data_IF_649376618198
#
_entry.id   IF_649376618198
#
_cell.length_a   1.000
_cell.length_b   1.000
_cell.length_c   1.000
_cell.angle_alpha   90.00
_cell.angle_beta   90.00
_cell.angle_gamma   90.00
#
_symmetry.space_group_name_H-M   'P 1'
#
loop_
_entity.id
_entity.type
_entity.pdbx_description
1 polymer ?
#
# COMPACT_ATOMS: atom_id res chain seq x y z
N UNK A 1 19.51 10.45 24.25
CA UNK A 1 20.83 9.76 25.57
C UNK A 1 20.06 8.24 25.78
N UNK A 2 20.38 7.21 25.83
CA UNK A 2 21.70 6.96 26.51
C UNK A 2 22.92 6.69 25.81
N UNK A 3 24.25 7.18 26.76
CA UNK A 3 25.81 7.04 26.49
C UNK A 3 25.93 5.64 26.16
N UNK A 4 26.37 4.53 25.46
CA UNK A 4 27.47 3.46 25.80
C UNK A 4 28.98 3.67 25.02
N UNK A 5 29.85 3.42 25.93
CA UNK A 5 30.90 3.68 25.96
C UNK A 5 31.66 2.52 25.04
N UNK A 6 32.46 2.42 24.03
CA UNK A 6 32.75 1.28 23.62
C UNK A 6 34.63 2.11 23.94
N UNK A 7 35.55 1.61 24.63
CA UNK A 7 36.85 1.57 24.67
C UNK A 7 37.19 0.34 23.59
N UNK A 8 37.92 1.31 22.62
CA UNK A 8 38.61 0.11 21.91
C UNK A 8 40.30 0.60 22.18
N UNK A 9 41.08 -0.08 22.41
CA UNK A 9 42.50 -0.18 22.77
C UNK A 9 43.33 -0.48 21.79
N UNK A 10 43.62 0.09 20.68
CA UNK A 10 44.50 -0.12 19.85
C UNK A 10 45.98 0.27 19.74
N UNK A 11 47.19 -0.05 20.50
CA UNK A 11 48.06 0.40 19.80
C UNK A 11 48.43 0.15 18.85
N UNK A 12 49.31 1.03 17.92
CA UNK A 12 50.32 1.09 16.82
C UNK A 12 51.21 2.18 16.60
N UNK A 13 52.07 1.78 17.23
CA UNK A 13 53.22 2.71 16.82
C UNK A 13 53.94 2.46 15.22
N UNK A 14 54.42 3.32 14.56
CA UNK A 14 55.54 3.41 13.41
C UNK A 14 54.77 4.33 12.32
N UNK A 15 55.99 4.68 11.89
CA UNK A 15 55.91 5.75 11.17
C UNK A 15 55.79 5.67 9.43
N UNK A 16 55.66 6.53 8.78
CA UNK A 16 56.49 7.14 7.46
C UNK A 16 56.49 6.22 6.31
N UNK A 17 56.25 7.14 5.36
CA UNK A 17 56.57 7.46 3.58
C UNK A 17 55.24 6.58 2.54
N UNK A 18 55.48 7.10 1.80
CA UNK A 18 54.30 7.08 0.42
C UNK A 18 54.16 5.97 0.20
N UNK A 19 53.09 6.13 -0.96
CA UNK A 19 52.64 4.74 -1.62
C UNK A 19 50.99 4.39 -1.87
N UNK A 20 50.55 4.58 -2.84
CA UNK A 20 49.77 3.63 -3.26
C UNK A 20 48.39 4.21 -2.68
N UNK A 21 47.12 5.16 -3.19
CA UNK A 21 46.06 5.38 -2.91
C UNK A 21 45.30 4.20 -3.68
N UNK A 22 45.29 3.66 -4.20
CA UNK A 22 44.42 2.52 -5.03
C UNK A 22 44.89 0.93 -4.36
N UNK A 23 45.43 1.22 -3.36
CA UNK A 23 45.37 -0.17 -2.35
C UNK A 23 44.40 -0.35 -1.17
N UNK A 24 43.55 1.14 -1.25
CA UNK A 24 42.70 1.12 0.36
C UNK A 24 41.32 0.62 -0.47
N UNK A 25 40.92 0.45 -1.69
CA UNK A 25 39.42 0.52 -1.80
C UNK A 25 39.18 -1.27 -1.80
N UNK A 26 39.98 -1.90 -2.08
CA UNK A 26 39.35 -3.35 -1.77
C UNK A 26 38.95 -4.20 -0.53
N UNK A 27 39.39 -3.52 0.43
CA UNK A 27 38.61 -3.64 1.82
C UNK A 27 37.07 -2.83 2.72
N UNK A 28 36.66 -1.86 1.69
CA UNK A 28 35.84 -1.25 2.43
C UNK A 28 34.41 -2.30 2.30
N UNK A 29 34.12 -3.18 3.25
CA UNK A 29 33.17 -3.73 4.22
C UNK A 29 31.89 -2.80 3.75
N UNK A 30 30.66 -2.78 2.77
CA UNK A 30 30.01 -1.95 3.24
C UNK A 30 28.86 -2.77 4.37
N UNK A 31 28.65 -1.89 5.36
CA UNK A 31 27.83 -2.42 6.21
C UNK A 31 26.14 -1.67 6.02
N UNK A 32 25.08 -2.23 6.30
CA UNK A 32 23.87 -2.00 6.11
C UNK A 32 23.85 0.07 6.11
N UNK A 33 24.16 0.57 7.15
CA UNK A 33 24.24 1.51 7.45
C UNK A 33 24.82 2.85 6.45
N UNK A 34 26.31 2.10 6.31
CA UNK A 34 26.55 2.74 4.83
C UNK A 34 26.15 2.56 3.28
N UNK A 35 25.26 1.97 3.02
CA UNK A 35 25.19 1.28 2.16
C UNK A 35 23.21 1.87 2.14
N UNK A 36 22.96 2.05 3.28
CA UNK A 36 21.12 3.21 2.98
C UNK A 36 21.58 4.35 2.76
N UNK A 37 23.16 4.96 3.46
CA UNK A 37 23.24 6.62 3.52
C UNK A 37 24.10 6.41 1.79
N UNK A 38 24.36 5.58 1.19
CA UNK A 38 24.63 5.94 -0.37
C UNK A 38 23.63 5.91 -1.34
N UNK A 39 22.48 5.33 -1.12
CA UNK A 39 21.44 5.39 -1.93
C UNK A 39 20.93 6.94 -2.21
N UNK A 40 21.20 8.20 -1.38
CA UNK A 40 21.16 9.50 -1.61
C UNK A 40 22.52 10.10 -1.87
N UNK A 41 22.29 11.32 -3.25
CA UNK A 41 24.22 11.80 -3.28
C UNK A 41 24.34 13.13 -1.92
N UNK A 42 23.74 12.83 -0.93
CA UNK A 42 24.70 13.58 0.07
C UNK A 42 25.71 14.04 0.22
N UNK A 43 26.61 13.26 -0.34
CA UNK A 43 28.35 13.52 -0.35
C UNK A 43 28.58 14.66 -1.25
N UNK A 44 28.01 13.68 -2.39
CA UNK A 44 28.23 14.52 -3.92
C UNK A 44 27.32 16.22 -4.12
N UNK A 45 26.11 16.37 -3.34
CA UNK A 45 25.75 17.62 -3.56
C UNK A 45 25.80 18.31 -2.54
N UNK A 46 26.94 17.65 -1.21
CA UNK A 46 27.59 18.84 -0.07
C UNK A 46 26.62 18.62 0.74
N UNK A 47 25.38 18.03 0.69
CA UNK A 47 24.53 17.97 1.80
C UNK A 47 25.01 17.60 3.12
N UNK A 48 26.06 17.03 3.52
CA UNK A 48 26.76 16.72 4.70
C UNK A 48 27.41 17.44 5.14
N UNK A 49 27.84 18.38 4.21
CA UNK A 49 28.97 19.51 4.77
C UNK A 49 28.28 20.43 5.24
N UNK A 50 27.31 20.36 4.94
CA UNK A 50 26.28 21.96 5.13
C UNK A 50 26.12 21.40 6.20
N UNK A 51 25.02 20.56 6.48
CA UNK A 51 24.78 20.07 7.93
C UNK A 51 25.79 19.94 9.36
N UNK A 52 27.05 19.29 8.68
CA UNK A 52 27.86 19.49 9.55
C UNK A 52 28.61 21.29 10.14
N UNK A 53 28.97 21.89 8.93
CA UNK A 53 28.83 23.45 9.10
C UNK A 53 27.44 23.96 10.22
N UNK A 54 26.50 23.99 9.82
CA UNK A 54 25.56 24.49 10.35
C UNK A 54 24.47 23.20 10.82
N UNK A 55 24.47 22.97 12.43
CA UNK A 55 24.01 21.66 12.76
C UNK A 55 22.46 21.53 13.09
N UNK A 56 21.85 23.06 13.15
CA UNK A 56 20.80 23.87 13.34
C UNK A 56 20.00 23.54 12.37
N UNK A 57 20.49 23.69 10.57
CA UNK A 57 19.46 23.50 9.71
C UNK A 57 19.37 22.60 9.07
N UNK A 58 18.48 21.57 9.69
CA UNK A 58 18.12 20.30 9.31
C UNK A 58 16.65 20.67 8.83
N UNK A 59 16.48 21.56 8.44
CA UNK A 59 14.52 21.68 8.07
C UNK A 59 14.34 22.02 9.01
N UNK A 60 14.39 22.02 10.69
CA UNK A 60 13.43 22.07 11.82
C UNK A 60 12.52 23.01 11.62
N UNK A 61 11.14 23.04 11.50
CA UNK A 61 10.55 24.31 11.78
C UNK A 61 9.80 24.85 10.41
N UNK A 62 10.04 24.29 9.60
CA UNK A 62 9.84 23.86 8.13
C UNK A 62 8.56 23.08 7.62
N UNK A 63 7.75 22.96 6.87
CA UNK A 63 6.79 22.41 6.25
C UNK A 63 6.66 22.51 5.41
N UNK A 64 6.78 20.78 4.08
CA UNK A 64 6.96 20.56 3.20
C UNK A 64 5.72 19.97 2.30
N UNK A 65 5.03 20.39 1.38
CA UNK A 65 4.16 19.70 0.48
C UNK A 65 4.48 19.10 -0.50
N UNK A 66 4.29 17.74 -0.45
CA UNK A 66 5.08 16.93 -1.85
C UNK A 66 4.00 16.21 -2.92
N UNK A 67 3.54 16.73 -3.93
CA UNK A 67 2.72 16.45 -4.76
C UNK A 67 3.39 15.69 -5.67
N UNK A 68 3.10 14.54 -5.56
CA UNK A 68 3.35 13.12 -6.36
C UNK A 68 2.12 11.80 -6.35
N UNK A 69 3.06 10.55 -6.90
CA UNK A 69 1.87 9.30 -6.76
C UNK A 69 1.51 9.16 -5.29
N UNK A 70 1.91 9.34 -4.69
CA UNK A 70 1.81 9.20 -2.93
C UNK A 70 3.25 8.86 -2.38
N UNK A 71 2.94 8.39 -0.59
CA UNK A 71 4.09 8.60 -0.25
C UNK A 71 3.61 7.02 1.17
N UNK A 72 4.72 6.25 1.58
CA UNK A 72 4.55 5.30 2.21
C UNK A 72 4.56 5.93 3.34
N UNK A 73 3.75 5.87 4.80
CA UNK A 73 4.19 6.67 5.67
C UNK A 73 4.45 5.56 7.09
N UNK A 74 4.70 4.11 6.91
CA UNK A 74 5.19 3.51 7.17
C UNK A 74 7.01 3.34 7.25
N UNK A 75 7.17 3.57 6.01
CA UNK A 75 8.95 4.09 5.75
C UNK A 75 9.85 4.19 6.98
N UNK A 76 10.87 3.75 7.31
CA UNK A 76 11.73 3.70 8.37
C UNK A 76 11.92 5.30 9.03
N UNK A 77 12.64 6.14 7.09
CA UNK A 77 13.35 7.10 7.09
C UNK A 77 11.86 8.14 6.95
N UNK A 78 10.92 7.97 7.39
CA UNK A 78 9.49 9.05 7.48
C UNK A 78 8.68 9.04 8.94
N UNK A 79 9.21 8.11 9.51
CA UNK A 79 8.47 8.15 10.92
C UNK A 79 8.48 9.37 11.97
N UNK A 80 9.94 9.89 11.96
CA UNK A 80 10.02 11.16 12.82
C UNK A 80 11.34 11.64 12.30
N UNK A 81 11.37 13.54 12.71
CA UNK A 81 12.20 14.47 12.74
C UNK A 81 12.98 13.99 13.36
N UNK A 82 14.22 15.05 13.12
CA UNK A 82 15.50 15.34 14.24
C UNK A 82 15.11 15.80 15.65
N UNK A 83 13.92 16.13 15.78
CA UNK A 83 13.23 17.03 16.99
C UNK A 83 12.13 15.91 17.49
N UNK A 84 12.37 14.89 17.15
CA UNK A 84 11.54 13.50 17.75
C UNK A 84 9.63 13.71 17.44
N UNK A 85 9.34 14.35 16.55
CA UNK A 85 7.99 14.71 16.25
C UNK A 85 7.69 14.00 14.58
N UNK A 86 6.36 13.33 14.73
CA UNK A 86 6.04 13.03 13.29
C UNK A 86 6.66 13.57 12.15
N UNK A 87 6.97 13.15 10.96
CA UNK A 87 7.46 13.54 10.14
C UNK A 87 6.07 13.97 8.85
N UNK A 88 5.16 13.43 8.74
CA UNK A 88 4.39 13.57 7.74
C UNK A 88 2.96 14.09 8.77
N UNK A 89 2.67 15.18 8.26
CA UNK A 89 1.31 15.62 8.93
C UNK A 89 0.28 15.05 8.56
N UNK A 90 -0.24 15.06 7.14
CA UNK A 90 -1.34 14.51 6.61
C UNK A 90 -0.74 13.71 4.90
N UNK A 91 -1.69 12.98 4.39
CA UNK A 91 -1.66 12.25 3.40
C UNK A 91 -3.14 12.38 2.70
N UNK A 92 -3.21 13.57 1.30
CA UNK A 92 -4.28 13.81 0.39
C UNK A 92 -4.00 13.17 -0.76
N UNK A 93 -5.41 12.06 -0.87
CA UNK A 93 -5.51 11.36 -2.38
C UNK A 93 -6.58 12.83 -2.81
N UNK A 94 -5.53 13.79 -4.07
CA UNK A 94 -6.40 14.64 -4.57
C UNK A 94 -6.82 13.94 -6.04
N UNK A 95 -7.25 12.94 -6.41
CA UNK A 95 -7.32 11.84 -7.69
C UNK A 95 -8.87 11.75 -7.37
N UNK A 96 -9.26 11.61 -6.20
CA UNK A 96 -10.58 11.08 -6.34
C UNK A 96 -10.56 9.92 -6.18
N UNK A 97 -9.46 8.89 -6.25
CA UNK A 97 -9.77 7.23 -6.62
C UNK A 97 -10.15 6.45 -5.38
N UNK A 98 -10.12 7.66 -4.22
CA UNK A 98 -10.58 6.63 -2.82
C UNK A 98 -11.51 7.25 -2.85
N UNK A 99 -12.50 7.66 -3.36
CA UNK A 99 -13.63 8.77 -2.68
C UNK A 99 -15.15 7.67 -3.04
N UNK A 100 -15.63 7.43 -1.77
CA UNK A 100 -17.18 6.49 -1.98
C UNK A 100 -18.32 7.56 -1.27
N UNK A 101 -19.47 7.46 -1.93
CA UNK A 101 -20.84 8.12 -1.63
C UNK A 101 -21.16 7.15 -0.84
N UNK A 102 -21.31 7.98 0.59
CA UNK A 102 -21.58 7.88 1.94
C UNK A 102 -23.11 8.17 1.96
N UNK A 103 -23.85 9.14 1.14
CA UNK A 103 -25.02 9.48 0.93
C UNK A 103 -26.18 8.54 1.66
N UNK A 104 -26.20 7.47 1.37
CA UNK A 104 -26.83 6.56 2.00
C UNK A 104 -26.92 6.32 3.73
N UNK A 105 -27.76 7.14 3.99
CA UNK A 105 -27.98 6.62 5.80
C UNK A 105 -28.63 5.64 6.09
N UNK A 106 -28.50 4.70 7.25
CA UNK A 106 -29.52 3.74 7.80
C UNK A 106 -28.99 3.36 9.22
N UNK A 107 -30.22 2.19 10.05
CA UNK A 107 -30.33 2.38 10.78
C UNK A 107 -29.88 1.12 11.26
N UNK A 108 -29.02 0.30 12.36
CA UNK A 108 -28.86 -1.00 13.02
C UNK A 108 -30.53 -1.53 13.28
N UNK A 109 -30.62 -2.93 13.06
CA UNK A 109 -31.82 -3.21 13.54
C UNK A 109 -31.93 -3.88 14.85
N UNK A 110 -32.10 -4.52 15.53
CA UNK A 110 -32.65 -5.34 17.18
C UNK A 110 -31.34 -5.93 17.11
N UNK A 111 -30.85 -6.46 16.55
CA UNK A 111 -29.85 -7.77 16.21
C UNK A 111 -28.55 -7.08 15.99
N UNK A 112 -28.02 -5.45 16.20
CA UNK A 112 -26.82 -4.68 15.39
C UNK A 112 -26.98 -5.04 14.04
N UNK A 113 -27.35 -5.32 13.14
CA UNK A 113 -27.64 -5.64 11.34
C UNK A 113 -27.89 -4.52 10.54
N UNK A 114 -27.10 -3.43 9.71
CA UNK A 114 -27.28 -2.77 9.24
C UNK A 114 -27.21 -3.25 7.23
N UNK A 115 -28.17 -2.53 6.68
CA UNK A 115 -28.28 -2.96 5.23
C UNK A 115 -27.58 -2.23 4.71
N UNK A 116 -26.22 -3.01 4.25
CA UNK A 116 -25.18 -2.05 3.45
C UNK A 116 -25.55 -1.91 2.45
N UNK A 117 -24.51 -1.05 1.37
CA UNK A 117 -24.83 0.27 0.36
C UNK A 117 -25.30 -1.02 -1.19
N UNK A 118 -24.58 -2.03 -1.07
CA UNK A 118 -24.42 -2.78 -1.95
C UNK A 118 -25.58 -4.06 -1.52
N UNK A 119 -26.63 -3.88 -0.59
CA UNK A 119 -27.61 -4.85 -0.09
C UNK A 119 -27.54 -6.04 0.62
N UNK A 120 -25.98 -6.21 0.64
CA UNK A 120 -25.91 -7.21 2.09
C UNK A 120 -25.96 -6.66 2.98
N UNK A 121 -26.25 -7.66 4.14
CA UNK A 121 -26.61 -6.91 5.39
C UNK A 121 -25.19 -7.54 6.47
N UNK A 122 -25.02 -6.06 7.17
CA UNK A 122 -23.57 -6.28 7.91
C UNK A 122 -23.82 -6.28 9.31
N UNK A 123 -22.86 -6.96 9.65
CA UNK A 123 -23.12 -6.86 11.10
C UNK A 123 -22.15 -6.04 11.45
N UNK A 124 -22.81 -4.89 12.69
CA UNK A 124 -21.90 -3.79 12.99
C UNK A 124 -21.28 -4.26 14.42
N UNK A 125 -19.84 -3.70 15.20
CA UNK A 125 -19.38 -3.94 15.75
C UNK A 125 -19.87 -3.61 16.69
N UNK A 126 -20.64 -4.03 18.52
CA UNK A 126 -21.16 -3.42 19.79
C UNK A 126 -20.20 -2.87 20.04
N UNK A 127 -18.76 -2.31 19.93
CA UNK A 127 -18.28 -1.66 20.85
C UNK A 127 -17.76 -0.31 19.99
N UNK A 128 -18.58 -0.53 19.03
CA UNK A 128 -18.56 1.03 18.08
C UNK A 128 -19.53 2.28 18.92
N UNK A 129 -18.76 3.20 19.16
CA UNK A 129 -19.40 4.46 20.18
C UNK A 129 -19.89 4.83 18.77
N UNK A 130 -21.68 5.49 18.55
CA UNK A 130 -22.43 6.11 17.69
C UNK A 130 -23.59 6.80 18.56
N UNK A 131 -23.22 7.81 18.73
CA UNK A 131 -24.46 8.91 19.49
C UNK A 131 -25.52 8.69 18.79
N UNK A 132 -25.10 9.02 17.52
CA UNK A 132 -26.69 9.54 16.52
C UNK A 132 -27.38 7.93 16.44
N UNK A 133 -26.62 7.20 16.23
CA UNK A 133 -27.61 5.55 15.52
C UNK A 133 -27.59 5.86 14.55
N UNK A 134 -27.23 6.51 13.81
CA UNK A 134 -27.49 6.67 12.15
C UNK A 134 -26.08 5.68 11.63
N UNK A 135 -25.89 5.22 10.40
CA UNK A 135 -25.03 4.79 10.04
C UNK A 135 -24.87 5.51 8.36
N UNK A 136 -23.83 5.71 7.70
CA UNK A 136 -23.44 6.31 6.83
C UNK A 136 -22.64 4.93 6.02
N UNK A 137 -23.43 4.85 5.01
CA UNK A 137 -23.10 2.97 4.17
C UNK A 137 -23.06 3.74 2.63
N UNK A 138 -21.51 3.34 2.28
CA UNK A 138 -21.24 3.16 0.94
C UNK A 138 -20.49 1.76 0.35
N UNK A 139 -20.58 2.04 -0.96
CA UNK A 139 -19.37 0.62 -1.49
C UNK A 139 -19.11 1.18 -2.51
N UNK A 140 -17.98 0.56 -3.04
CA UNK A 140 -16.90 1.04 -4.31
C UNK A 140 -16.75 -0.75 -4.81
N UNK A 141 -16.55 -0.33 -5.88
CA UNK A 141 -16.31 -1.70 -6.89
C UNK A 141 -14.51 -2.25 -6.71
N UNK A 142 -14.19 -3.47 -5.85
CA UNK A 142 -12.69 -3.55 -5.82
C UNK A 142 -11.61 -3.69 -6.90
N UNK A 143 -12.70 -3.98 -8.42
CA UNK A 143 -12.01 -3.33 -9.68
C UNK A 143 -11.57 -2.06 -10.02
N UNK A 144 -12.20 -0.83 -9.42
CA UNK A 144 -12.11 0.33 -9.75
C UNK A 144 -11.09 0.66 -8.33
N UNK A 145 -10.60 -0.03 -7.64
CA UNK A 145 -8.94 0.23 -6.78
C UNK A 145 -7.95 -0.41 -7.14
N UNK A 146 -8.25 -1.50 -8.41
CA UNK A 146 -6.99 -2.59 -8.53
C UNK A 146 -6.73 -1.72 -9.98
N UNK A 147 -5.14 -2.16 -10.05
CA UNK A 147 -4.58 -1.68 -11.16
C UNK A 147 -5.54 -2.66 -12.61
N UNK A 148 -4.99 -1.88 -13.41
CA UNK A 148 -6.05 -2.71 -14.87
C UNK A 148 -5.16 -3.93 -15.15
N UNK A 149 -3.93 -4.16 -15.01
CA UNK A 149 -3.35 -5.71 -15.04
C UNK A 149 -3.76 -6.44 -14.34
N UNK A 150 -4.03 -6.02 -12.82
CA UNK A 150 -4.49 -7.20 -11.90
C UNK A 150 -6.31 -7.24 -11.85
N UNK A 151 -6.92 -5.83 -12.49
CA UNK A 151 -8.08 -6.11 -12.87
C UNK A 151 -8.73 -6.77 -14.10
N UNK A 152 -7.34 -7.28 -15.12
CA UNK A 152 -8.01 -8.24 -16.64
C UNK A 152 -7.88 -9.45 -15.85
N UNK A 153 -6.23 -9.84 -15.33
CA UNK A 153 -6.02 -11.24 -14.79
C UNK A 153 -7.51 -11.83 -14.05
N UNK A 154 -7.71 -10.83 -12.98
CA UNK A 154 -9.15 -11.44 -12.10
C UNK A 154 -10.11 -11.80 -12.71
N UNK A 155 -10.31 -10.83 -14.14
CA UNK A 155 -11.42 -10.93 -15.19
C UNK A 155 -11.32 -12.60 -15.77
N UNK A 156 -10.33 -12.83 -16.12
CA UNK A 156 -10.11 -13.48 -17.10
C UNK A 156 -9.71 -15.16 -15.88
N UNK A 157 -9.72 -14.60 -14.84
CA UNK A 157 -9.48 -16.26 -13.77
C UNK A 157 -11.16 -16.28 -13.83
N UNK A 158 -12.42 -15.39 -13.18
CA UNK A 158 -13.79 -15.55 -13.11
C UNK A 158 -14.33 -16.00 -14.11
N UNK A 159 -14.21 -15.67 -15.37
CA UNK A 159 -14.23 -15.65 -16.76
C UNK A 159 -14.02 -17.11 -16.99
N UNK A 160 -12.85 -17.96 -17.25
CA UNK A 160 -12.98 -19.22 -17.16
C UNK A 160 -13.71 -20.38 -16.30
N UNK A 161 -13.88 -20.17 -15.17
CA UNK A 161 -14.48 -20.80 -14.48
C UNK A 161 -16.46 -20.73 -14.50
N UNK A 162 -16.32 -19.30 -14.70
CA UNK A 162 -17.96 -19.38 -15.95
C UNK A 162 -18.06 -19.72 -17.07
N UNK A 163 -17.27 -19.67 -17.75
CA UNK A 163 -17.46 -20.46 -19.01
C UNK A 163 -17.52 -21.75 -19.05
N UNK A 164 -16.48 -22.67 -18.04
CA UNK A 164 -17.07 -24.18 -17.93
C UNK A 164 -18.34 -24.68 -17.55
N UNK A 165 -18.92 -23.86 -16.27
CA UNK A 165 -20.21 -23.61 -16.12
C UNK A 165 -21.29 -23.61 -17.22
N UNK A 166 -20.86 -22.77 -17.97
CA UNK A 166 -22.50 -22.20 -19.01
C UNK A 166 -22.07 -23.11 -20.24
N UNK A 167 -20.96 -23.86 -20.13
CA UNK A 167 -21.00 -25.06 -21.09
C UNK A 167 -21.69 -26.33 -20.98
N UNK A 168 -21.88 -26.23 -19.71
CA UNK A 168 -22.44 -27.71 -18.89
C UNK A 168 -24.08 -27.24 -19.20
N UNK A 169 -24.53 -26.03 -19.39
CA UNK A 169 -26.00 -24.91 -18.87
C UNK A 169 -25.96 -25.29 -20.38
N UNK A 170 -25.23 -25.05 -21.55
CA UNK A 170 -25.71 -25.22 -23.39
C UNK A 170 -25.64 -26.32 -23.67
N UNK A 171 -25.05 -27.40 -22.93
CA UNK A 171 -25.35 -28.80 -23.60
C UNK A 171 -26.60 -29.21 -22.65
N UNK A 172 -26.81 -29.08 -21.73
CA UNK A 172 -28.71 -29.35 -21.37
C UNK A 172 -29.56 -28.28 -21.93
N UNK A 173 -29.40 -26.86 -22.25
CA UNK A 173 -30.22 -26.44 -23.01
C UNK A 173 -30.80 -26.76 -24.55
N UNK A 174 -29.46 -27.41 -25.14
CA UNK A 174 -29.87 -28.43 -26.49
C UNK A 174 -30.03 -29.53 -26.26
N UNK A 175 -29.39 -30.30 -25.99
CA UNK A 175 -30.52 -31.64 -25.22
C UNK A 175 -32.00 -31.56 -25.24
N UNK A 176 -32.70 -30.44 -24.21
CA UNK A 176 -34.00 -30.18 -24.35
C UNK A 176 -34.61 -29.90 -25.60
N UNK A 177 -33.74 -28.95 -26.45
CA UNK A 177 -34.20 -28.94 -27.57
C UNK A 177 -34.63 -30.03 -28.55
N UNK A 178 -33.44 -30.96 -28.46
CA UNK A 178 -33.73 -32.10 -29.57
C UNK A 178 -34.80 -32.76 -29.10
N UNK A 179 -34.81 -32.96 -27.55
CA UNK A 179 -36.16 -33.67 -27.45
C UNK A 179 -37.17 -33.16 -27.68
N UNK A 180 -37.24 -31.64 -27.52
CA UNK A 180 -39.07 -30.89 -27.79
C UNK A 180 -38.49 -31.08 -29.56
N UNK A 181 -38.03 -31.36 -30.12
CA UNK A 181 -37.72 -31.37 -31.45
C UNK A 181 -38.32 -33.05 -32.38
N UNK A 182 -37.59 -33.73 -31.45
CA UNK A 182 -38.07 -35.17 -31.27
C UNK A 182 -39.87 -35.28 -31.28
N UNK A 183 -40.26 -34.64 -30.37
CA UNK A 183 -41.73 -34.57 -29.96
C UNK A 183 -42.43 -33.88 -30.86
N UNK A 184 -42.24 -33.05 -31.16
CA UNK A 184 -42.77 -31.90 -32.65
C UNK A 184 -43.16 -33.11 -33.62
N UNK A 185 -42.01 -33.19 -34.24
CA UNK A 185 -41.70 -34.14 -35.34
C UNK A 185 -42.96 -35.36 -35.54
N UNK A 186 -42.56 -36.54 -34.33
CA UNK A 186 -43.71 -37.52 -33.73
C UNK A 186 -45.24 -37.40 -33.72
N UNK A 187 -45.47 -35.70 -33.40
CA UNK A 187 -46.69 -35.19 -33.42
C UNK A 187 -47.32 -34.63 -34.16
N UNK A 188 -46.77 -34.22 -35.55
CA UNK A 188 -47.02 -33.75 -36.32
C UNK A 188 -47.69 -35.10 -37.81
N UNK A 189 -47.31 -36.05 -37.36
CA UNK A 189 -47.53 -37.41 -38.33
C UNK A 189 -49.11 -38.11 -38.11
#
# INVERSE_FOLDING_TARGET
MPCSSIETSNNFCGGGDGGDVNGRIHNFKLNEHTFLASLMPKKEIGADRFIEAHPHYDGRGAVIAIFDSGVDPAASGLQLTSDGKPKILDVIDCTGSGDVDTSKVVKADKDGRIQGASGASLVVNSSWKNPSGEWHVGYKLIYELFTDTLTSRIKKERKRKWDEKNQEEIAKAVLHLDEFDQVVENSTC
#
